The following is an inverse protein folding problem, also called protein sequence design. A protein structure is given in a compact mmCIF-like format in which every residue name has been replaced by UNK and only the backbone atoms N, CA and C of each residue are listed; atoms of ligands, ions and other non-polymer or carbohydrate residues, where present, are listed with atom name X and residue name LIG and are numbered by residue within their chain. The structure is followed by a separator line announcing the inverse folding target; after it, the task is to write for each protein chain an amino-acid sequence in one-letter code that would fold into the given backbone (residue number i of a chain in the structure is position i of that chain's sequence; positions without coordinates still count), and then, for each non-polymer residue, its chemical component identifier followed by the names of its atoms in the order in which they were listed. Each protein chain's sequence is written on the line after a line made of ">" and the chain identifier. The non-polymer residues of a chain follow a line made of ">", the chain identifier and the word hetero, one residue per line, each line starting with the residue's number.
data_IF_273551854615
#
_entry.id   IF_273551854615
#
_cell.length_a   1.000
_cell.length_b   1.000
_cell.length_c   1.000
_cell.angle_alpha   90.00
_cell.angle_beta   90.00
_cell.angle_gamma   90.00
#
_symmetry.space_group_name_H-M   'P 1'
#
loop_
_entity.id
_entity.type
_entity.pdbx_description
1 polymer ?
#
# COMPACT_ATOMS: atom_id res chain seq x y z
N UNK A 1 19.44 -13.78 -6.66
CA UNK A 1 19.78 -13.09 -5.39
C UNK A 1 18.35 -12.73 -4.78
N UNK A 2 18.16 -12.76 -3.90
CA UNK A 2 16.90 -12.27 -2.79
C UNK A 2 17.19 -10.89 -2.53
N UNK A 3 15.76 -10.05 -2.93
CA UNK A 3 15.66 -8.70 -2.37
C UNK A 3 14.51 -8.76 -1.90
N UNK A 4 14.41 -7.73 -0.82
CA UNK A 4 13.36 -7.23 0.43
C UNK A 4 12.49 -6.58 -0.52
N UNK A 5 10.97 -6.41 -0.84
CA UNK A 5 11.07 -5.49 -1.20
C UNK A 5 9.28 -5.25 -0.05
N UNK A 6 9.09 -4.07 0.21
CA UNK A 6 8.56 -3.76 1.41
C UNK A 6 6.79 -2.88 0.70
N UNK A 7 5.72 -2.65 1.45
CA UNK A 7 4.90 -2.17 0.82
C UNK A 7 4.28 -1.65 2.01
N UNK A 8 4.36 0.14 2.14
CA UNK A 8 4.26 0.92 3.49
C UNK A 8 2.94 1.47 3.13
N UNK A 9 2.38 1.79 4.29
CA UNK A 9 0.77 2.16 4.22
C UNK A 9 1.03 2.75 5.13
N UNK A 10 -0.26 4.40 5.58
CA UNK A 10 -0.46 4.87 6.69
C UNK A 10 -2.04 3.98 6.85
N UNK A 11 -2.68 3.41 5.84
CA UNK A 11 -3.78 2.68 5.93
C UNK A 11 -3.47 1.36 5.49
N UNK A 12 -4.32 0.39 5.02
CA UNK A 12 -4.16 -0.74 4.93
C UNK A 12 -3.25 -1.58 4.26
N UNK A 13 -2.86 -0.70 3.16
CA UNK A 13 -1.54 -1.36 2.50
C UNK A 13 -1.91 -2.10 1.15
N UNK A 14 -3.26 -2.29 1.51
CA UNK A 14 -3.84 -3.49 -0.17
C UNK A 14 -3.47 -3.04 -1.61
N UNK A 15 -3.56 -0.54 -1.97
CA UNK A 15 -3.14 -0.16 -2.67
C UNK A 15 -1.94 -0.72 -3.29
N UNK A 16 -0.66 -0.55 -2.12
CA UNK A 16 0.59 -0.35 -2.19
C UNK A 16 1.03 -2.22 -2.85
N UNK A 17 0.48 -2.73 -2.06
CA UNK A 17 0.61 -4.44 -2.16
C UNK A 17 0.30 -5.06 -3.58
N UNK A 18 -0.79 -4.53 -3.76
CA UNK A 18 -1.53 -5.23 -5.24
C UNK A 18 -0.69 -4.06 -6.62
N UNK A 19 -0.28 -2.83 -6.61
CA UNK A 19 -0.03 -2.05 -7.86
C UNK A 19 2.12 -2.75 -7.37
N UNK A 20 2.68 -2.66 -6.27
CA UNK A 20 4.06 -3.14 -6.22
C UNK A 20 4.04 -5.30 -6.76
N UNK A 21 2.77 -6.20 -6.20
CA UNK A 21 3.19 -7.09 -6.98
C UNK A 21 2.90 -7.57 -8.29
N UNK A 22 1.93 -6.51 -8.82
CA UNK A 22 1.65 -6.14 -10.37
C UNK A 22 3.48 -6.17 -11.22
N UNK A 23 4.13 -4.66 -10.57
CA UNK A 23 5.31 -4.37 -10.94
C UNK A 23 6.17 -5.29 -10.74
N UNK A 24 6.32 -5.86 -9.77
CA UNK A 24 7.35 -6.83 -9.26
C UNK A 24 7.13 -8.33 -10.11
N UNK A 25 6.05 -8.90 -10.47
CA UNK A 25 5.64 -9.92 -11.05
C UNK A 25 6.66 -9.50 -13.04
N UNK A 26 7.06 -8.67 -13.18
CA UNK A 26 7.61 -8.57 -14.54
C UNK A 26 9.47 -8.95 -14.55
N UNK A 27 9.73 -9.18 -13.59
CA UNK A 27 11.05 -9.90 -13.60
C UNK A 27 11.49 -10.61 -12.72
N UNK A 28 11.21 -11.94 -13.44
CA UNK A 28 10.94 -13.14 -13.68
C UNK A 28 12.24 -13.99 -12.83
N UNK A 29 13.49 -13.48 -13.05
CA UNK A 29 14.41 -13.93 -12.89
C UNK A 29 14.77 -13.29 -11.15
N UNK A 30 14.08 -12.56 -10.44
CA UNK A 30 14.68 -11.65 -9.25
C UNK A 30 13.26 -12.62 -8.30
N UNK A 31 14.47 -13.32 -7.03
CA UNK A 31 13.70 -13.47 -5.86
C UNK A 31 13.02 -12.62 -4.99
N UNK A 32 11.63 -11.94 -4.85
CA UNK A 32 11.34 -10.83 -3.48
C UNK A 32 10.66 -11.31 -2.46
N UNK A 33 11.11 -10.99 -1.12
CA UNK A 33 10.73 -11.57 -0.07
C UNK A 33 9.81 -9.93 0.18
N UNK A 34 8.64 -10.48 0.24
CA UNK A 34 7.34 -9.53 -0.28
C UNK A 34 7.15 -9.40 1.80
N UNK A 35 6.77 -7.50 1.96
CA UNK A 35 6.92 -7.42 3.72
C UNK A 35 5.95 -6.24 3.39
N UNK A 36 4.68 -6.38 4.01
CA UNK A 36 3.60 -5.81 4.09
C UNK A 36 3.61 -4.94 5.59
N UNK A 37 3.45 -3.32 5.35
CA UNK A 37 3.52 -3.03 6.11
C UNK A 37 2.61 -1.86 6.45
N UNK A 38 0.50 -1.93 7.45
CA UNK A 38 -0.30 -1.32 7.08
C UNK A 38 0.34 -0.41 8.62
N UNK A 39 -0.64 0.59 8.17
CA UNK A 39 -0.51 1.64 9.82
C UNK A 39 0.36 2.61 10.07
N UNK A 40 1.37 2.17 9.27
CA UNK A 40 2.29 3.41 9.38
C UNK A 40 1.93 4.95 9.60
N UNK A 41 1.31 5.43 10.54
CA UNK A 41 0.31 6.32 10.65
C UNK A 41 1.08 7.41 11.64
N UNK A 42 2.39 6.77 12.47
CA UNK A 42 3.07 7.71 13.73
C UNK A 42 4.67 7.85 13.24
N UNK A 43 5.25 8.80 13.88
CA UNK A 43 6.63 9.06 13.97
C UNK A 43 7.73 7.73 13.86
N UNK A 44 6.93 7.44 15.68
CA UNK A 44 7.81 5.75 15.94
C UNK A 44 7.76 5.22 15.00
N UNK A 45 6.50 4.48 14.68
CA UNK A 45 6.58 3.66 13.75
C UNK A 45 7.69 3.79 12.33
N UNK A 46 7.43 4.87 11.54
CA UNK A 46 8.07 5.10 10.67
C UNK A 46 9.63 5.21 11.15
N UNK A 47 9.99 5.71 12.15
CA UNK A 47 11.30 5.29 12.72
C UNK A 47 11.68 3.63 13.05
N UNK A 48 11.06 2.95 13.21
CA UNK A 48 11.12 1.62 13.55
C UNK A 48 10.94 0.51 11.99
N UNK A 49 10.48 1.60 11.05
CA UNK A 49 10.28 1.16 9.54
C UNK A 49 11.45 1.29 9.20
N UNK A 50 12.16 2.77 9.06
CA UNK A 50 13.64 2.60 8.57
C UNK A 50 14.57 2.03 9.16
N UNK A 51 14.86 1.30 10.71
CA UNK A 51 15.51 0.43 10.97
C UNK A 51 15.46 -0.81 10.54
N UNK A 52 14.08 -1.28 10.40
CA UNK A 52 13.79 -2.62 9.46
C UNK A 52 14.16 -2.29 8.02
N UNK A 53 14.15 -1.66 7.19
CA UNK A 53 14.82 -1.45 5.86
C UNK A 53 16.42 -1.63 5.98
N UNK A 54 16.73 -0.56 6.82
CA UNK A 54 17.91 -1.10 7.31
C UNK A 54 18.66 -2.39 6.93
N UNK A 55 18.27 -2.62 8.07
CA UNK A 55 18.55 -4.21 8.19
C UNK A 55 18.23 -4.90 7.06
N UNK A 56 17.18 -5.09 6.36
CA UNK A 56 17.01 -5.76 5.29
C UNK A 56 17.95 -5.64 4.15
N UNK A 57 18.10 -4.21 4.56
CA UNK A 57 19.15 -4.06 3.18
C UNK A 57 20.70 -4.82 3.36
N UNK A 58 21.24 -4.43 4.78
CA UNK A 58 22.39 -5.46 4.94
C UNK A 58 22.07 -6.63 4.96
N UNK A 59 21.06 -7.28 5.36
CA UNK A 59 21.01 -9.25 5.30
C UNK A 59 21.21 -9.53 3.70
N UNK A 60 20.14 -8.46 2.55
CA UNK A 60 20.03 -8.95 1.32
C UNK A 60 21.66 -8.53 0.60
N UNK A 61 22.46 -7.77 0.84
CA UNK A 61 23.01 -7.44 0.35
C UNK A 61 22.82 -6.32 -0.88
N UNK A 62 21.69 -5.69 -1.09
CA UNK A 62 21.26 -4.96 -1.26
C UNK A 62 19.91 -3.92 -1.19
N UNK A 63 20.17 -2.78 -1.95
CA UNK A 63 19.19 -2.18 -1.78
C UNK A 63 17.51 -2.62 -1.70
N UNK A 64 16.73 -2.69 -0.81
CA UNK A 64 15.59 -3.46 -0.80
C UNK A 64 14.75 -1.95 -1.16
N UNK A 65 13.42 -2.62 -2.09
CA UNK A 65 12.65 -1.78 -3.31
C UNK A 65 11.73 -1.27 -1.96
N UNK A 66 11.03 -0.05 -2.13
CA UNK A 66 9.80 0.10 -1.38
C UNK A 66 8.72 0.99 -1.81
N UNK A 67 7.48 0.36 -2.01
CA UNK A 67 6.40 0.85 -2.36
C UNK A 67 5.63 1.63 -1.38
N UNK A 68 5.12 2.81 -1.55
CA UNK A 68 4.40 3.15 -0.40
C UNK A 68 2.93 4.56 -1.07
N UNK A 69 2.36 4.23 -0.08
CA UNK A 69 0.79 5.41 -0.53
C UNK A 69 1.16 6.37 0.74
N UNK A 70 2.21 6.27 1.35
CA UNK A 70 2.10 7.45 2.31
C UNK A 70 2.10 8.84 2.41
N UNK A 71 1.11 9.39 2.75
CA UNK A 71 0.26 10.71 2.22
C UNK A 71 1.06 11.99 3.47
N UNK A 72 1.07 11.84 4.71
CA UNK A 72 1.85 12.27 5.72
C UNK A 72 3.24 12.71 5.41
N UNK A 73 3.23 13.86 5.28
CA UNK A 73 5.04 14.36 4.67
C UNK A 73 5.91 14.41 6.12
N UNK A 74 5.33 14.29 7.31
CA UNK A 74 6.86 14.14 8.39
C UNK A 74 7.14 12.61 8.46
N UNK A 75 6.05 11.68 8.22
CA UNK A 75 6.50 10.43 8.38
C UNK A 75 7.07 10.36 6.78
N UNK A 76 6.88 10.64 5.72
CA UNK A 76 7.27 10.64 4.93
C UNK A 76 9.07 10.67 4.88
N UNK A 77 9.19 11.82 5.31
CA UNK A 77 10.41 12.58 5.82
C UNK A 77 11.43 11.86 6.43
N UNK A 78 10.81 10.71 7.40
CA UNK A 78 11.18 9.38 8.08
C UNK A 78 12.21 8.61 7.33
N UNK A 79 11.21 8.23 6.52
CA UNK A 79 11.21 6.50 5.26
C UNK A 79 12.15 6.92 4.50
N UNK A 80 12.37 8.15 3.98
CA UNK A 80 13.35 9.07 2.98
C UNK A 80 14.88 8.72 3.76
N UNK A 81 14.86 8.58 5.06
CA UNK A 81 16.38 8.46 5.78
C UNK A 81 16.47 6.79 5.78
N UNK A 82 15.56 5.99 5.07
CA UNK A 82 16.29 4.62 5.22
C UNK A 82 16.56 4.81 3.61
N UNK A 83 17.73 3.94 3.88
CA UNK A 83 18.72 2.90 2.60
C UNK A 83 17.54 1.68 1.73
N UNK A 84 16.37 2.42 1.16
CA UNK A 84 15.48 1.78 0.42
C UNK A 84 15.81 2.24 -1.09
N UNK A 85 14.70 1.84 -2.15
CA UNK A 85 14.84 2.64 -2.96
C UNK A 85 12.92 2.41 -2.77
N UNK A 86 12.61 4.09 -3.02
CA UNK A 86 11.40 4.31 -2.75
C UNK A 86 10.51 4.88 -3.99
N UNK A 87 9.14 4.04 -4.06
CA UNK A 87 8.29 4.49 -5.04
C UNK A 87 6.97 4.97 -4.40
N UNK A 88 6.85 6.36 -4.82
CA UNK A 88 5.69 6.59 -4.16
C UNK A 88 4.31 6.71 -4.98
N UNK A 89 3.55 5.54 -4.75
CA UNK A 89 2.70 4.99 -5.98
C UNK A 89 1.92 6.68 -6.60
N UNK A 90 1.34 7.49 -5.32
CA UNK A 90 0.49 8.29 -5.61
C UNK A 90 0.97 9.42 -6.12
N UNK A 91 2.15 9.77 -6.49
CA UNK A 91 3.04 10.76 -6.80
C UNK A 91 3.26 10.39 -8.10
N UNK A 92 3.81 8.83 -8.33
CA UNK A 92 3.61 8.60 -9.31
C UNK A 92 3.04 8.38 -10.69
N UNK A 93 1.67 8.14 -10.34
CA UNK A 93 0.58 7.77 -11.20
C UNK A 93 -0.33 9.16 -11.08
N UNK A 94 -0.43 9.66 -10.07
CA UNK A 94 -1.54 10.82 -10.21
C UNK A 94 -0.95 12.06 -10.95
N UNK A 95 0.30 12.41 -11.33
CA UNK A 95 0.93 13.40 -11.72
C UNK A 95 0.44 13.24 -13.13
N UNK A 96 0.65 12.62 -14.35
CA UNK A 96 0.21 11.88 -15.24
C UNK A 96 -2.07 12.30 -15.76
N UNK A 97 -2.30 11.33 -14.20
CA UNK A 97 -3.64 11.85 -14.51
C UNK A 97 -4.49 13.26 -14.22
N UNK A 98 -3.50 13.99 -13.31
CA UNK A 98 -3.78 15.20 -13.34
C UNK A 98 -3.75 16.32 -14.34
N UNK A 99 -2.65 15.80 -15.00
CA UNK A 99 -2.53 16.28 -16.56
C UNK A 99 -3.55 15.97 -17.45
N UNK A 100 -4.13 14.73 -17.28
CA UNK A 100 -5.04 14.24 -18.19
C UNK A 100 -6.47 15.01 -18.56
N UNK A 101 -6.73 14.76 -16.99
CA UNK A 101 -7.91 15.25 -16.38
C UNK A 101 -7.95 16.95 -16.65
N UNK A 102 -6.79 17.98 -16.35
CA UNK A 102 -6.72 19.20 -16.07
C UNK A 102 -7.51 19.65 -14.90
N UNK A 103 -6.83 18.73 -13.45
CA UNK A 103 -7.32 19.02 -12.51
C UNK A 103 -7.06 18.66 -11.14
N UNK A 104 -6.93 19.21 -10.21
CA UNK A 104 -5.93 18.78 -8.98
C UNK A 104 -6.18 17.81 -8.12
N UNK A 105 -5.41 16.84 -7.90
CA UNK A 105 -5.92 15.66 -6.50
C UNK A 105 -5.91 16.46 -5.49
N UNK A 106 -6.89 15.50 -4.75
CA UNK A 106 -6.89 16.58 -3.16
C UNK A 106 -6.15 16.06 -2.15
N UNK A 107 -5.19 15.33 -3.10
CA UNK A 107 -4.04 15.03 -1.97
C UNK A 107 -4.49 14.23 -0.18
N UNK A 108 -5.54 13.87 0.30
CA UNK A 108 -5.94 13.89 1.29
C UNK A 108 -6.64 12.31 1.76
N UNK A 109 -5.39 12.29 3.01
CA UNK A 109 -5.90 11.07 3.57
C UNK A 109 -7.54 10.38 3.46
N UNK A 110 -7.80 9.38 3.10
CA UNK A 110 -8.93 8.86 3.54
C UNK A 110 -10.55 8.96 3.00
N UNK A 111 -10.27 9.47 1.38
CA UNK A 111 -11.77 9.51 0.84
C UNK A 111 -11.33 7.86 -0.16
N UNK A 112 -10.41 7.33 0.35
CA UNK A 112 -10.70 5.72 -0.02
C UNK A 112 -11.47 5.28 1.10
N UNK A 113 -11.34 5.57 2.09
CA UNK A 113 -12.22 5.21 3.68
C UNK A 113 -13.41 6.65 3.47
N UNK A 114 -14.10 6.68 2.33
CA UNK A 114 -15.69 7.31 2.34
C UNK A 114 -16.57 6.19 2.14
N UNK A 115 -16.52 5.16 2.52
CA UNK A 115 -17.13 3.62 2.99
C UNK A 115 -18.47 4.19 3.73
N UNK A 116 -18.69 5.41 3.94
CA UNK A 116 -19.74 5.83 4.78
C UNK A 116 -20.76 6.56 4.07
N UNK A 117 -20.62 6.82 2.38
CA UNK A 117 -21.33 6.92 1.14
C UNK A 117 -21.15 6.55 -0.15
N UNK A 118 -20.71 5.09 -0.05
CA UNK A 118 -20.81 3.75 -0.92
C UNK A 118 -21.50 3.33 -1.24
N UNK A 119 -22.87 3.40 -2.11
CA UNK A 119 -23.75 2.62 -2.38
C UNK A 119 -23.06 1.05 -2.53
N UNK A 120 -22.41 1.12 -3.65
CA UNK A 120 -21.63 -0.05 -3.95
C UNK A 120 -20.94 -1.11 -2.77
N UNK A 121 -20.74 -0.38 -2.12
CA UNK A 121 -20.14 -1.26 -0.52
C UNK A 121 -20.97 -2.15 0.11
N UNK A 122 -22.51 -0.82 0.22
CA UNK A 122 -24.18 -1.40 1.21
C UNK A 122 -24.63 -2.81 -0.28
N UNK A 123 -24.50 -2.34 -1.40
CA UNK A 123 -24.89 -4.00 -2.80
C UNK A 123 -24.10 -4.75 -2.37
N UNK A 124 -22.59 -4.49 -2.11
CA UNK A 124 -21.69 -5.86 -1.83
C UNK A 124 -22.50 -6.83 -0.45
N UNK A 125 -22.55 -5.68 0.97
CA UNK A 125 -22.53 -6.57 2.02
C UNK A 125 -23.93 -7.21 2.06
N UNK A 126 -24.80 -6.63 1.34
CA UNK A 126 -26.39 -6.93 1.06
C UNK A 126 -26.22 -8.59 0.13
N UNK A 127 -25.56 -8.42 -1.03
CA UNK A 127 -25.29 -9.27 -1.73
C UNK A 127 -24.68 -10.54 -1.02
N UNK A 128 -23.75 -10.48 0.20
CA UNK A 128 -23.09 -11.62 1.16
C UNK A 128 -24.34 -11.80 1.98
N UNK A 129 -24.88 -11.16 2.51
CA UNK A 129 -25.68 -11.25 3.19
C UNK A 129 -26.81 -11.94 2.93
N UNK A 130 -27.89 -12.18 1.29
CA UNK A 130 -28.09 -12.78 0.99
C UNK A 130 -27.83 -14.13 0.79
N UNK A 131 -26.34 -14.22 0.35
CA UNK A 131 -25.90 -15.40 0.30
C UNK A 131 -25.93 -16.38 1.48
N UNK A 132 -25.34 -15.68 1.94
CA UNK A 132 -25.11 -16.05 4.03
C UNK A 132 -26.70 -16.49 4.37
N UNK A 133 -27.79 -16.25 4.18
CA UNK A 133 -29.52 -16.44 4.55
C UNK A 133 -29.99 -17.05 4.01
N UNK A 134 -29.60 -17.59 2.93
CA UNK A 134 -29.53 -18.19 1.37
C UNK A 134 -28.61 -19.80 1.52
N UNK A 135 -27.84 -19.48 2.68
CA UNK A 135 -27.18 -21.12 2.31
C UNK A 135 -27.85 -22.24 3.22
N UNK A 136 -27.68 -23.27 2.67
CA UNK A 136 -28.86 -24.66 2.89
C UNK A 136 -28.14 -25.30 4.33
N UNK A 137 -27.22 -24.16 5.03
CA UNK A 137 -27.23 -24.88 6.02
C UNK A 137 -27.69 -24.13 7.59
N UNK A 138 -28.84 -22.21 6.73
CA UNK A 138 -28.98 -21.59 7.44
C UNK A 138 -30.30 -22.13 7.63
N UNK A 139 -31.54 -22.82 6.79
CA UNK A 139 -32.65 -23.27 6.48
C UNK A 139 -32.69 -24.60 7.60
N UNK A 140 -32.91 -24.51 9.20
CA UNK A 140 -33.45 -25.75 9.81
C UNK A 140 -34.61 -25.37 10.94
#
# INVERSE_FOLDING_TARGET
>A
MQRTAFFISDGTGITAETLGQSLLAQFGDITFRKVTRPYVDTLDKARAMVQQINAAAVQDGARPIIFDTIVNRDIRAILDQSNGFMIDIFSTFLSPLERELSAESSYSVGKSHSIMHNSHYMERIEAVNFALENDDGART
#
